data_IF_763554834173
#
_entry.id   IF_763554834173
#
_cell.length_a   1.000
_cell.length_b   1.000
_cell.length_c   1.000
_cell.angle_alpha   90.00
_cell.angle_beta   90.00
_cell.angle_gamma   90.00
#
_symmetry.space_group_name_H-M   'P 1'
#
loop_
_entity.id
_entity.type
_entity.pdbx_description
1 polymer ?
#
# COMPACT_ATOMS: atom_id res chain seq x y z
N UNK A 1 -16.88 23.33 -8.05
CA UNK A 1 -16.16 22.69 -7.67
C UNK A 1 -14.61 22.74 -7.52
N UNK A 2 -13.59 23.25 -8.62
CA UNK A 2 -12.30 23.61 -8.59
C UNK A 2 -12.02 24.99 -7.93
N UNK A 3 -12.59 25.25 -7.44
CA UNK A 3 -12.53 26.57 -6.16
C UNK A 3 -12.68 26.27 -5.26
N UNK A 4 -13.08 24.89 -4.63
CA UNK A 4 -13.80 24.64 -3.53
C UNK A 4 -12.42 24.23 -3.20
N UNK A 5 -11.92 24.72 -1.71
CA UNK A 5 -10.80 24.27 -1.23
C UNK A 5 -10.75 22.94 -0.61
N UNK A 6 -11.41 22.30 0.02
CA UNK A 6 -12.26 21.07 0.27
C UNK A 6 -12.08 20.37 -0.71
N UNK A 7 -12.50 20.40 -1.97
CA UNK A 7 -12.38 19.36 -2.99
C UNK A 7 -11.18 19.13 -3.39
N UNK A 8 -10.32 20.57 -3.02
CA UNK A 8 -8.84 20.74 -3.87
C UNK A 8 -7.97 19.62 -3.00
N UNK A 9 -8.58 19.96 -1.27
CA UNK A 9 -7.71 19.11 -0.62
C UNK A 9 -8.36 17.95 -0.74
N UNK A 10 -9.26 16.98 -0.83
CA UNK A 10 -9.62 15.61 -1.10
C UNK A 10 -8.97 14.99 -2.20
N UNK A 11 -8.89 15.68 -3.17
CA UNK A 11 -8.24 15.25 -4.49
C UNK A 11 -6.35 15.42 -4.30
N UNK A 12 -5.89 16.23 -3.55
CA UNK A 12 -4.72 16.08 -2.91
C UNK A 12 -4.08 15.09 -2.15
N UNK A 13 -4.87 14.73 -1.33
CA UNK A 13 -5.33 13.82 -0.12
C UNK A 13 -5.27 12.55 -1.27
N UNK A 14 -6.40 12.18 -2.44
CA UNK A 14 -5.92 10.96 -3.39
C UNK A 14 -5.22 10.83 -3.78
N UNK A 15 -3.95 12.19 -4.52
CA UNK A 15 -2.77 12.01 -4.98
C UNK A 15 -1.73 11.32 -4.22
N UNK A 16 -1.58 12.11 -2.92
CA UNK A 16 -0.63 11.52 -1.58
C UNK A 16 -0.59 10.23 -1.45
N UNK A 17 -1.86 9.41 -1.20
CA UNK A 17 -2.77 8.40 -1.33
C UNK A 17 -1.68 7.16 -2.49
N UNK A 18 -2.63 7.52 -3.24
CA UNK A 18 -1.89 6.74 -4.63
C UNK A 18 -0.74 6.83 -5.34
N UNK A 19 0.82 7.50 -4.72
CA UNK A 19 1.96 7.35 -4.41
C UNK A 19 2.72 6.83 -3.48
N UNK A 20 1.93 6.75 -2.18
CA UNK A 20 2.79 6.57 -0.91
C UNK A 20 2.26 4.89 -1.03
N UNK A 21 1.03 4.60 -1.15
CA UNK A 21 0.49 3.39 -0.32
C UNK A 21 1.09 2.30 -1.45
N UNK A 22 1.10 2.79 -2.90
CA UNK A 22 2.04 1.56 -3.69
C UNK A 22 3.82 1.71 -3.05
N UNK A 23 4.43 2.70 -3.08
CA UNK A 23 5.44 2.66 -2.77
C UNK A 23 5.95 2.24 -1.55
N UNK A 24 5.24 2.75 -0.46
CA UNK A 24 5.43 1.88 0.47
C UNK A 24 5.21 0.16 0.86
N UNK A 25 4.16 -0.44 0.29
CA UNK A 25 3.63 -1.60 0.52
C UNK A 25 4.47 -2.36 -0.33
N UNK A 26 4.56 -2.14 -1.59
CA UNK A 26 5.34 -3.25 -2.63
C UNK A 26 6.87 -2.71 -1.95
N UNK A 27 7.02 -2.15 -2.01
CA UNK A 27 8.54 -2.13 -0.85
C UNK A 27 8.91 -3.17 0.17
N UNK A 28 7.60 -2.95 1.01
CA UNK A 28 7.92 -3.39 1.96
C UNK A 28 7.39 -5.19 1.48
N UNK A 29 6.66 -5.05 0.36
CA UNK A 29 6.22 -6.90 0.52
C UNK A 29 7.20 -7.40 -0.47
N UNK A 30 7.53 -6.74 -1.44
CA UNK A 30 8.93 -6.89 -2.24
C UNK A 30 10.34 -7.54 -1.31
N UNK A 31 10.55 -6.89 -0.29
CA UNK A 31 11.23 -7.30 0.66
C UNK A 31 11.50 -8.42 1.66
N UNK A 32 9.93 -8.41 2.35
CA UNK A 32 10.02 -9.80 2.63
C UNK A 32 9.49 -10.80 2.05
N UNK A 33 9.09 -10.80 0.31
CA UNK A 33 9.14 -11.67 -0.83
C UNK A 33 10.91 -11.93 -0.81
N UNK A 34 11.92 -11.24 -1.11
CA UNK A 34 13.17 -11.38 -1.44
C UNK A 34 13.66 -12.03 0.13
N UNK A 35 13.56 -11.71 1.00
CA UNK A 35 13.99 -12.69 2.48
C UNK A 35 13.74 -14.05 2.39
N UNK A 36 12.38 -14.65 2.05
CA UNK A 36 11.69 -15.61 1.94
C UNK A 36 12.03 -16.58 0.89
N UNK A 37 12.29 -15.88 -0.30
CA UNK A 37 12.64 -16.62 -1.31
C UNK A 37 14.41 -17.22 -1.80
N UNK A 38 14.78 -15.65 -1.72
CA UNK A 38 16.39 -15.69 -2.07
C UNK A 38 17.22 -15.70 -1.05
N UNK A 39 16.88 -16.00 0.34
CA UNK A 39 17.25 -15.95 1.57
C UNK A 39 17.91 -17.77 2.01
N UNK A 40 17.65 -18.67 1.96
CA UNK A 40 18.19 -20.27 2.36
C UNK A 40 19.11 -20.70 1.57
N UNK A 41 19.55 -21.09 2.82
CA UNK A 41 21.35 -21.91 2.45
C UNK A 41 21.38 -22.74 1.35
N UNK A 42 22.65 -22.30 1.22
CA UNK A 42 23.74 -23.00 -0.37
C UNK A 42 23.47 -24.52 -0.46
N UNK A 43 22.92 -24.97 -1.02
CA UNK A 43 23.12 -26.40 -1.52
C UNK A 43 21.89 -26.75 -2.72
N UNK A 44 22.56 -26.54 -4.21
CA UNK A 44 21.37 -26.97 -4.81
C UNK A 44 20.14 -26.97 -5.24
N UNK A 45 19.41 -26.17 -4.65
CA UNK A 45 17.90 -25.22 -4.30
C UNK A 45 17.76 -24.13 -3.85
N UNK A 46 16.77 -23.14 -4.21
CA UNK A 46 16.44 -22.49 -3.96
C UNK A 46 15.58 -22.62 -2.69
N UNK A 47 16.12 -22.84 -1.39
CA UNK A 47 15.45 -22.93 0.00
C UNK A 47 15.33 -21.95 0.39
N UNK A 48 14.11 -21.11 0.40
CA UNK A 48 13.35 -20.34 1.25
C UNK A 48 13.85 -20.87 2.71
N UNK A 49 13.50 -19.74 3.47
CA UNK A 49 13.68 -19.68 4.32
C UNK A 49 13.05 -20.73 5.23
N UNK A 50 13.26 -21.54 6.81
CA UNK A 50 12.71 -23.21 6.98
C UNK A 50 11.38 -22.06 7.50
N UNK A 51 10.17 -22.62 7.34
CA UNK A 51 9.00 -22.16 7.68
C UNK A 51 8.47 -21.35 6.95
N UNK A 52 8.97 -20.97 5.53
CA UNK A 52 8.33 -19.88 4.46
C UNK A 52 6.63 -20.50 4.75
N UNK A 53 6.06 -21.40 4.28
CA UNK A 53 4.62 -21.75 4.94
C UNK A 53 4.05 -20.92 5.40
N UNK A 54 4.46 -20.78 6.57
CA UNK A 54 4.34 -20.06 7.79
C UNK A 54 4.07 -18.41 7.70
N UNK A 55 5.03 -18.04 7.41
CA UNK A 55 5.37 -16.43 7.34
C UNK A 55 4.54 -16.07 6.27
N UNK A 56 4.04 -16.58 5.45
CA UNK A 56 3.13 -16.37 4.34
C UNK A 56 1.77 -15.92 5.20
N UNK A 57 1.42 -17.62 5.48
CA UNK A 57 -0.16 -17.19 6.03
C UNK A 57 -0.52 -16.51 6.94
N UNK A 58 0.53 -15.93 7.99
CA UNK A 58 0.53 -15.36 9.05
C UNK A 58 0.40 -13.88 8.50
N UNK A 59 1.46 -13.01 6.96
CA UNK A 59 1.66 -11.96 6.89
C UNK A 59 0.23 -11.84 5.83
N UNK A 60 -0.42 -12.92 5.62
CA UNK A 60 -1.72 -12.24 4.60
C UNK A 60 -2.78 -12.61 5.22
N UNK A 61 -2.82 -13.23 6.58
CA UNK A 61 -4.15 -12.94 7.02
C UNK A 61 -4.62 -11.55 7.60
N UNK A 62 -4.04 -10.78 7.59
CA UNK A 62 -5.15 -9.28 7.52
C UNK A 62 -5.50 -9.09 6.09
N UNK A 63 -5.13 -9.24 5.60
CA UNK A 63 -5.75 -9.07 3.75
C UNK A 63 -7.06 -9.80 3.55
N UNK A 64 -7.36 -10.69 4.72
CA UNK A 64 -8.86 -11.74 4.58
C UNK A 64 -9.83 -11.41 5.16
N UNK A 65 -9.57 -10.40 6.11
CA UNK A 65 -10.40 -9.26 6.85
C UNK A 65 -11.25 -8.50 6.34
N UNK A 66 -12.51 -8.07 6.26
CA UNK A 66 -12.93 -6.92 5.39
C UNK A 66 -12.38 -5.66 6.34
N UNK A 67 -12.22 -4.46 5.32
CA UNK A 67 -11.50 -3.84 5.28
C UNK A 67 -12.75 -2.50 6.44
N UNK A 68 -13.37 -2.95 6.54
CA UNK A 68 -14.41 -2.11 7.85
C UNK A 68 -14.44 -2.23 9.09
N UNK A 69 -13.68 -4.02 9.03
CA UNK A 69 -13.84 -3.89 10.21
C UNK A 69 -11.99 -3.80 10.98
N UNK A 70 -10.97 -3.90 9.74
CA UNK A 70 -10.08 -3.21 10.33
C UNK A 70 -9.90 -1.94 10.58
N UNK A 71 -10.68 -1.21 9.83
CA UNK A 71 -11.07 0.29 10.08
C UNK A 71 -11.50 0.36 11.84
N UNK A 72 -12.64 -0.30 11.53
CA UNK A 72 -12.79 -0.52 13.00
C UNK A 72 -12.13 -1.05 14.39
N UNK A 73 -11.24 -2.47 13.96
CA UNK A 73 -10.71 -2.56 15.12
C UNK A 73 -9.10 -1.81 15.28
N UNK A 74 -8.72 -1.22 14.47
CA UNK A 74 -7.84 -0.08 14.50
C UNK A 74 -7.93 1.35 15.36
N UNK A 75 -9.32 1.31 14.98
CA UNK A 75 -9.73 2.86 15.71
C UNK A 75 -9.94 2.81 17.22
N UNK A 76 -9.89 1.25 17.30
CA UNK A 76 -9.77 0.92 18.67
C UNK A 76 -8.28 0.78 19.27
N UNK A 77 -7.87 0.61 19.13
CA UNK A 77 -6.33 0.41 18.59
C UNK A 77 -5.57 1.51 18.91
N UNK A 78 -6.04 2.79 18.00
CA UNK A 78 -5.88 3.84 18.49
C UNK A 78 -6.40 4.98 19.22
N UNK A 79 -7.32 4.61 20.20
CA UNK A 79 -8.18 5.55 21.22
C UNK A 79 -7.22 6.18 22.16
N UNK A 80 -7.39 7.65 21.99
CA UNK A 80 -6.37 8.13 22.73
C UNK A 80 -6.22 7.67 24.16
N UNK A 81 -7.91 7.32 25.00
CA UNK A 81 -7.74 7.16 26.52
C UNK A 81 -7.53 5.39 26.44
N UNK A 82 -7.86 4.57 25.85
CA UNK A 82 -8.02 3.35 26.78
C UNK A 82 -7.48 2.21 24.52
N UNK A 83 -6.42 2.55 24.41
CA UNK A 83 -6.37 2.48 22.75
C UNK A 83 -4.65 1.37 23.19
N UNK A 84 -5.29 0.02 22.81
CA UNK A 84 -4.04 -0.78 23.09
C UNK A 84 -2.48 0.03 22.46
N UNK A 85 -2.24 0.93 21.56
CA UNK A 85 -0.65 1.39 20.88
C UNK A 85 -0.28 2.15 22.09
N UNK A 86 -1.30 3.22 22.51
CA UNK A 86 -0.83 4.24 23.68
C UNK A 86 -0.59 3.29 24.50
N UNK A 87 -1.26 2.09 25.40
CA UNK A 87 -0.96 1.71 26.30
C UNK A 87 0.53 0.94 26.30
N UNK A 88 0.51 0.42 25.29
CA UNK A 88 2.10 -0.37 25.12
C UNK A 88 3.44 0.45 25.35
N UNK A 89 3.04 1.72 24.11
CA UNK A 89 4.00 2.67 24.20
C UNK A 89 4.26 3.43 25.66
N UNK A 90 3.00 3.45 26.80
CA UNK A 90 3.13 3.89 27.59
C UNK A 90 4.34 3.12 29.15
N UNK A 91 4.06 1.83 28.59
CA UNK A 91 4.00 0.39 29.22
C UNK A 91 5.93 0.70 28.84
N UNK A 92 6.29 1.04 28.23
CA UNK A 92 7.83 1.04 27.54
C UNK A 92 7.94 2.25 28.10
N UNK A 93 7.99 3.27 28.64
CA UNK A 93 8.49 4.24 29.32
C UNK A 93 8.03 5.75 28.32
N UNK A 94 7.52 5.45 26.88
CA UNK A 94 7.51 6.57 26.55
C UNK A 94 6.06 7.16 26.75
N UNK A 95 6.18 8.34 28.07
CA UNK A 95 4.87 8.80 28.46
C UNK A 95 4.14 10.08 27.59
N UNK A 96 4.91 10.55 26.62
CA UNK A 96 4.25 11.66 25.68
C UNK A 96 3.17 11.02 24.77
N UNK A 97 2.92 9.27 24.82
CA UNK A 97 2.13 9.16 24.04
C UNK A 97 0.85 8.55 25.22
N UNK A 98 0.58 8.76 26.20
CA UNK A 98 -0.56 8.76 27.35
C UNK A 98 -1.57 8.72 26.33
N UNK A 99 -2.04 10.14 25.97
CA UNK A 99 -2.86 10.04 25.33
C UNK A 99 -3.07 10.72 23.98
N UNK A 100 -2.11 9.98 23.53
CA UNK A 100 -1.49 10.67 21.65
C UNK A 100 -2.71 10.36 21.34
N UNK A 101 -3.37 11.03 20.31
CA UNK A 101 -4.56 11.56 19.64
C UNK A 101 -4.30 11.37 17.97
N UNK A 102 -3.74 9.97 17.68
CA UNK A 102 -3.27 9.22 16.50
C UNK A 102 -3.99 9.65 15.41
N UNK A 103 -5.63 9.79 15.09
CA UNK A 103 -6.43 9.88 14.44
C UNK A 103 -7.12 11.44 14.52
N UNK A 104 -6.60 11.83 15.30
CA UNK A 104 -7.47 12.93 16.31
C UNK A 104 -6.08 14.46 16.11
N UNK A 105 -5.07 13.87 15.45
CA UNK A 105 -4.27 15.10 15.17
C UNK A 105 -3.99 15.16 13.85
N UNK A 106 -3.88 16.37 12.77
CA UNK A 106 -4.08 16.65 11.77
C UNK A 106 -2.54 15.99 10.85
N UNK A 107 -1.54 15.97 11.81
CA UNK A 107 -0.16 15.75 11.47
C UNK A 107 -0.24 14.26 11.46
N UNK A 108 -0.72 13.49 12.34
CA UNK A 108 -0.46 11.81 12.20
C UNK A 108 -1.73 11.26 11.88
N UNK A 109 -2.61 11.52 11.58
CA UNK A 109 -3.89 11.38 11.02
C UNK A 109 -3.78 10.27 10.16
N UNK A 110 -3.44 11.01 8.48
CA UNK A 110 -2.68 10.39 7.48
C UNK A 110 -1.88 9.45 7.23
N UNK A 111 -0.81 9.45 8.33
CA UNK A 111 0.14 8.93 8.27
C UNK A 111 -0.13 7.18 8.85
N UNK A 112 -1.54 7.19 10.29
CA UNK A 112 -1.69 6.05 10.84
C UNK A 112 -2.58 5.78 9.80
N UNK A 113 -3.32 6.49 9.05
CA UNK A 113 -4.49 5.36 8.33
C UNK A 113 -3.65 4.68 7.18
N UNK A 114 -2.61 5.36 6.19
CA UNK A 114 -1.74 4.66 5.44
C UNK A 114 -1.19 3.54 6.29
N UNK A 115 -0.40 3.37 7.18
CA UNK A 115 -0.01 2.07 8.16
C UNK A 115 -1.04 1.51 8.23
N UNK A 116 -2.45 1.66 8.37
CA UNK A 116 -3.18 0.50 8.72
C UNK A 116 -3.62 -0.25 6.98
N UNK A 117 -3.58 0.53 6.10
CA UNK A 117 -3.71 0.12 5.07
C UNK A 117 -2.56 -0.73 4.52
N UNK A 118 -1.34 -0.42 4.38
CA UNK A 118 0.14 -1.32 4.68
C UNK A 118 -0.08 -2.12 4.94
N UNK A 119 -0.33 -2.32 6.23
CA UNK A 119 -0.29 -3.78 6.96
C UNK A 119 -1.84 -4.50 6.58
N UNK A 120 -2.37 -4.09 6.53
CA UNK A 120 -3.60 -5.11 5.83
C UNK A 120 -3.36 -5.83 4.30
N UNK A 121 -2.57 -5.12 3.23
CA UNK A 121 -2.05 -5.15 2.26
C UNK A 121 -0.46 -5.98 1.96
N UNK A 122 0.11 -5.38 2.91
CA UNK A 122 1.11 -6.10 2.81
C UNK A 122 1.61 -7.43 2.18
N UNK A 123 0.82 -8.07 3.07
CA UNK A 123 0.97 -9.66 3.01
C UNK A 123 0.67 -10.30 1.60
N UNK A 124 -0.51 -9.99 1.07
CA UNK A 124 -1.52 -10.17 -0.56
C UNK A 124 0.02 -10.20 -1.32
N UNK A 125 0.55 -8.72 -1.42
CA UNK A 125 1.40 -8.11 -2.35
C UNK A 125 2.59 -9.53 -2.25
N UNK A 126 3.02 -9.50 -0.79
CA UNK A 126 4.10 -10.65 -0.77
C UNK A 126 3.89 -11.53 -1.11
N UNK A 127 2.65 -12.17 -1.32
CA UNK A 127 2.46 -13.43 -1.65
C UNK A 127 2.75 -13.69 -3.56
N UNK A 128 1.97 -12.52 -3.75
CA UNK A 128 2.32 -12.29 -5.09
C UNK A 128 3.96 -12.43 -5.79
N UNK A 129 4.69 -11.37 -5.07
CA UNK A 129 5.75 -11.45 -5.64
C UNK A 129 6.59 -12.37 -5.24
N UNK A 130 6.10 -13.18 -4.16
CA UNK A 130 6.78 -14.91 -4.15
C UNK A 130 6.63 -15.54 -5.05
N UNK A 131 5.09 -15.60 -5.43
CA UNK A 131 4.59 -16.59 -6.62
C UNK A 131 5.81 -16.04 -8.01
N UNK A 132 5.69 -14.62 -8.49
CA UNK A 132 6.23 -13.90 -9.83
C UNK A 132 8.08 -14.45 -9.45
N UNK A 133 8.85 -14.62 -8.35
CA UNK A 133 10.13 -14.78 -8.30
C UNK A 133 10.64 -16.70 -8.45
N UNK A 134 9.20 -17.34 -7.75
CA UNK A 134 9.64 -18.52 -8.29
C UNK A 134 9.28 -18.90 -9.87
N UNK A 135 8.88 -17.98 -10.40
CA UNK A 135 8.82 -18.31 -12.01
C UNK A 135 10.09 -17.93 -12.84
N UNK A 136 11.56 -17.08 -12.01
CA UNK A 136 12.35 -17.06 -12.39
C UNK A 136 12.91 -18.49 -12.46
N UNK A 137 14.08 -19.11 -13.80
CA UNK A 137 14.62 -20.00 -13.60
C UNK A 137 15.68 -19.91 -12.37
N UNK A 138 15.93 -21.08 -11.86
CA UNK A 138 16.88 -21.02 -10.99
C UNK A 138 18.07 -21.02 -11.18
N UNK A 139 18.16 -21.05 -12.67
CA UNK A 139 19.76 -20.94 -13.22
C UNK A 139 20.47 -19.41 -13.11
N UNK A 140 19.50 -18.49 -13.32
CA UNK A 140 20.13 -17.07 -13.09
C UNK A 140 20.27 -17.19 -11.76
N UNK A 141 20.03 -17.33 -10.88
CA UNK A 141 20.33 -17.42 -9.34
C UNK A 141 21.64 -18.25 -8.89
N UNK A 142 21.19 -18.90 -9.95
CA UNK A 142 22.74 -19.61 -9.51
C UNK A 142 23.96 -19.51 -10.00
N UNK A 143 23.95 -18.79 -11.10
CA UNK A 143 24.93 -17.86 -11.93
C UNK A 143 25.13 -16.54 -11.76
N UNK A 144 24.13 -15.86 -10.95
CA UNK A 144 24.41 -14.49 -10.08
C UNK A 144 25.34 -14.94 -9.13
N UNK A 145 25.02 -15.92 -8.10
CA UNK A 145 26.12 -16.44 -7.00
C UNK A 145 27.53 -17.00 -7.19
N UNK A 146 27.88 -17.65 -8.74
CA UNK A 146 28.89 -17.88 -9.12
C UNK A 146 30.19 -16.82 -9.61
N UNK A 147 29.22 -15.41 -10.07
CA UNK A 147 29.44 -14.20 -10.19
C UNK A 147 29.62 -13.60 -8.70
N UNK A 148 29.69 -13.82 -7.98
CA UNK A 148 29.85 -13.86 -6.39
C UNK A 148 28.42 -12.58 -5.46
N UNK A 149 26.87 -12.77 -6.54
CA UNK A 149 26.33 -11.48 -6.29
C UNK A 149 25.78 -11.96 -5.02
N UNK A 150 25.68 -11.05 -3.84
CA UNK A 150 24.97 -10.82 -2.79
C UNK A 150 23.85 -10.42 -3.12
N UNK A 151 23.13 -11.11 -1.72
CA UNK A 151 21.56 -11.24 -1.13
C UNK A 151 20.85 -9.90 -1.94
N UNK A 152 21.43 -8.87 -1.68
CA UNK A 152 20.78 -7.80 -1.76
C UNK A 152 21.23 -7.33 -3.25
N UNK A 153 21.99 -7.78 -4.41
CA UNK A 153 22.42 -7.66 -5.70
C UNK A 153 21.53 -8.40 -6.26
N UNK A 154 21.54 -9.75 -5.86
CA UNK A 154 20.38 -10.44 -5.95
C UNK A 154 19.05 -10.00 -6.36
N UNK A 155 18.71 -9.11 -5.34
CA UNK A 155 17.18 -8.56 -5.00
C UNK A 155 16.84 -8.18 -6.39
N UNK A 156 18.10 -6.57 -5.96
CA UNK A 156 17.55 -5.29 -6.47
C UNK A 156 17.94 -5.72 -8.65
N UNK A 157 19.12 -6.16 -8.50
CA UNK A 157 19.50 -5.51 -9.89
C UNK A 157 19.64 -6.87 -10.83
N UNK A 158 18.88 -8.38 -10.19
CA UNK A 158 18.20 -9.38 -11.00
C UNK A 158 16.81 -9.33 -10.72
N UNK A 159 16.30 -9.76 -9.76
CA UNK A 159 14.84 -9.82 -9.41
C UNK A 159 13.91 -9.19 -9.88
N UNK A 160 14.22 -7.98 -9.11
CA UNK A 160 13.20 -6.85 -9.38
C UNK A 160 13.13 -6.10 -11.12
N UNK A 161 14.34 -6.45 -11.52
CA UNK A 161 14.01 -6.09 -13.25
C UNK A 161 13.06 -7.33 -14.16
N UNK A 162 13.30 -8.55 -13.70
CA UNK A 162 12.49 -9.92 -14.41
C UNK A 162 11.18 -9.89 -13.77
N UNK A 163 10.77 -9.53 -12.64
CA UNK A 163 8.98 -9.49 -12.01
C UNK A 163 8.92 -8.39 -12.17
N UNK A 164 9.29 -7.13 -13.34
CA UNK A 164 8.80 -5.68 -13.18
C UNK A 164 7.43 -5.63 -13.51
N UNK A 165 6.98 -6.27 -14.82
CA UNK A 165 5.33 -6.15 -14.86
C UNK A 165 4.45 -7.02 -13.68
N UNK A 166 5.01 -7.66 -13.06
CA UNK A 166 4.42 -8.22 -11.67
C UNK A 166 3.87 -6.68 -10.61
N UNK A 167 5.06 -6.08 -10.91
CA UNK A 167 5.26 -4.69 -10.35
C UNK A 167 4.62 -3.93 -10.26
N UNK A 168 4.26 -3.58 -11.69
CA UNK A 168 3.34 -2.79 -12.79
C UNK A 168 1.90 -2.62 -12.38
N UNK A 169 2.25 -4.22 -12.50
CA UNK A 169 0.20 -4.45 -12.82
C UNK A 169 0.29 -4.33 -11.11
N UNK A 170 0.93 -4.69 -10.18
CA UNK A 170 0.45 -4.86 -8.31
C UNK A 170 0.33 -3.03 -8.04
N UNK A 171 1.45 -2.04 -8.74
CA UNK A 171 1.28 -0.56 -8.86
C UNK A 171 -0.28 0.02 -9.10
N UNK A 172 -0.87 -0.88 -10.28
CA UNK A 172 -1.67 -0.38 -11.02
C UNK A 172 -3.41 -0.39 -9.90
N UNK A 173 -2.89 -2.18 -9.24
CA UNK A 173 -3.68 -2.05 -8.78
C UNK A 173 -4.12 -1.61 -7.35
N UNK A 174 -2.97 -1.20 -6.64
CA UNK A 174 -2.78 -0.43 -5.64
C UNK A 174 -3.05 0.83 -5.29
N UNK A 175 -2.54 1.72 -7.00
CA UNK A 175 -3.04 2.44 -6.91
C UNK A 175 -4.61 3.07 -7.14
N UNK A 176 -5.36 2.46 -7.81
CA UNK A 176 -6.34 2.29 -8.15
C UNK A 176 -7.26 2.28 -6.72
N UNK A 177 -6.96 1.03 -5.89
CA UNK A 177 -7.67 0.71 -4.40
C UNK A 177 -6.95 2.46 -3.67
N UNK A 178 -5.95 2.83 -3.62
CA UNK A 178 -6.19 4.42 -3.17
C UNK A 178 -6.95 4.99 -3.38
N UNK A 179 -6.96 5.52 -4.77
CA UNK A 179 -7.68 6.56 -5.32
C UNK A 179 -9.15 6.19 -5.15
N UNK A 180 -9.60 4.37 -4.42
CA UNK A 180 -11.08 4.34 -3.94
C UNK A 180 -10.80 3.94 -2.71
N UNK A 181 -10.39 4.97 -1.63
CA UNK A 181 -9.64 4.12 -0.08
C UNK A 181 -11.10 4.58 0.31
N UNK A 182 -12.20 4.87 0.28
CA UNK A 182 -13.48 5.38 0.79
C UNK A 182 -13.94 4.07 1.98
N UNK A 183 -13.77 3.11 2.21
CA UNK A 183 -14.20 2.53 3.17
C UNK A 183 -13.36 2.54 4.53
N UNK A 184 -11.87 2.37 4.33
CA UNK A 184 -10.48 2.57 5.29
C UNK A 184 -10.87 3.75 6.02
N UNK A 185 -11.50 5.04 4.85
CA UNK A 185 -11.20 6.65 5.42
C UNK A 185 -12.52 7.02 6.03
N UNK A 186 -13.33 6.49 6.03
CA UNK A 186 -15.01 6.02 6.33
C UNK A 186 -14.97 5.22 7.93
N UNK A 187 -14.03 4.24 8.19
CA UNK A 187 -13.84 3.56 9.43
C UNK A 187 -12.77 4.25 10.44
N UNK A 188 -11.90 5.10 9.62
CA UNK A 188 -10.70 5.29 10.42
C UNK A 188 -11.17 7.12 10.88
N UNK A 189 -11.38 7.35 10.15
CA UNK A 189 -11.48 8.73 9.86
C UNK A 189 -13.13 9.44 9.39
N UNK A 190 -13.87 9.34 10.02
CA UNK A 190 -15.22 9.41 9.84
C UNK A 190 -15.45 11.00 9.41
N UNK A 191 -16.06 11.54 8.36
CA UNK A 191 -15.98 13.52 8.30
C UNK A 191 -14.85 13.54 7.64
N UNK A 192 -13.65 13.08 7.65
CA UNK A 192 -12.76 13.10 6.78
C UNK A 192 -11.27 13.61 7.72
N UNK A 193 -11.41 13.06 8.79
CA UNK A 193 -10.37 13.70 9.92
C UNK A 193 -10.33 14.93 10.75
N UNK A 194 -9.67 15.39 11.32
CA UNK A 194 -9.20 16.44 11.77
C UNK A 194 -9.13 17.84 10.50
N UNK A 195 -10.06 18.66 10.50
CA UNK A 195 -9.18 19.59 9.47
C UNK A 195 -9.31 19.10 8.00
N UNK A 196 -9.97 18.00 8.19
CA UNK A 196 -10.19 17.53 6.62
C UNK A 196 -8.41 16.79 5.89
N UNK A 197 -7.62 16.74 7.20
CA UNK A 197 -6.69 16.25 6.52
C UNK A 197 -6.62 14.75 5.95
N UNK A 198 -7.67 13.99 6.08
CA UNK A 198 -7.64 12.41 5.86
C UNK A 198 -8.96 12.89 4.80
N UNK A 199 -9.69 13.48 4.46
CA UNK A 199 -10.57 13.36 3.09
C UNK A 199 -10.31 12.87 2.23
N UNK A 200 -11.03 12.00 1.69
CA UNK A 200 -10.57 11.90 0.02
C UNK A 200 -11.84 11.98 -0.70
N UNK A 201 -11.38 12.06 -1.95
CA UNK A 201 -12.80 12.45 -3.04
C UNK A 201 -14.08 11.30 -2.85
N UNK A 202 -13.39 10.04 -2.92
CA UNK A 202 -15.16 9.41 -2.65
C UNK A 202 -15.71 9.64 -1.80
N UNK A 203 -15.61 9.30 -0.28
CA UNK A 203 -16.08 10.09 0.96
C UNK A 203 -16.75 11.35 0.74
N UNK A 204 -16.17 12.62 -0.03
CA UNK A 204 -16.69 14.01 0.21
C UNK A 204 -17.64 13.84 -0.45
N UNK A 205 -17.51 13.20 -1.65
CA UNK A 205 -18.19 12.50 -3.03
C UNK A 205 -19.58 11.75 -2.47
N UNK A 206 -19.38 10.90 -1.16
CA UNK A 206 -20.65 10.51 -0.81
C UNK A 206 -21.34 11.14 0.21
N UNK A 207 -20.68 12.11 0.49
CA UNK A 207 -20.80 13.05 1.70
C UNK A 207 -22.09 14.42 0.84
N UNK A 208 -21.60 14.31 -0.26
CA UNK A 208 -22.86 15.75 -0.79
C UNK A 208 -23.47 15.00 -1.68
N UNK A 209 -23.80 13.84 -2.09
CA UNK A 209 -25.11 12.59 -2.83
C UNK A 209 -26.00 12.72 -1.69
N UNK A 210 -25.47 12.23 -0.11
CA UNK A 210 -26.14 11.44 0.67
C UNK A 210 -26.67 12.46 2.03
N UNK A 211 -25.58 13.54 2.19
CA UNK A 211 -25.66 14.07 3.09
C UNK A 211 -26.34 15.20 3.07
N UNK A 212 -25.88 15.90 1.54
CA UNK A 212 -26.29 17.34 1.37
C UNK A 212 -27.38 17.40 0.11
N UNK A 213 -27.59 15.74 -0.40
CA UNK A 213 -28.67 15.93 -1.33
C UNK A 213 -28.16 16.36 -2.99
N UNK A 214 -27.24 16.75 -3.19
CA UNK A 214 -26.75 17.52 -4.18
C UNK A 214 -25.95 16.44 -5.00
N UNK A 215 -27.14 15.57 -5.42
CA UNK A 215 -26.45 14.35 -6.83
C UNK A 215 -25.38 14.78 -7.80
N UNK A 216 -26.50 15.82 -8.67
CA UNK A 216 -25.49 16.45 -9.83
C UNK A 216 -24.10 16.91 -9.43
N UNK A 217 -23.53 17.13 -8.11
CA UNK A 217 -22.70 17.42 -8.02
C UNK A 217 -21.60 16.47 -7.16
N UNK A 218 -22.32 15.59 -7.12
CA UNK A 218 -21.35 14.27 -6.99
C UNK A 218 -21.09 13.41 -7.77
N UNK A 219 -22.20 13.64 -9.09
CA UNK A 219 -21.87 12.68 -9.88
C UNK A 219 -20.55 13.46 -10.93
N UNK A 220 -20.76 14.87 -10.76
CA UNK A 220 -18.99 15.71 -11.41
C UNK A 220 -17.96 15.46 -10.56
N UNK A 221 -18.27 15.29 -9.11
CA UNK A 221 -16.85 14.49 -8.44
C UNK A 221 -16.61 13.29 -9.14
N UNK A 222 -17.47 12.47 -9.41
CA UNK A 222 -17.23 10.97 -10.10
C UNK A 222 -16.70 11.28 -10.99
N UNK A 223 -17.06 11.61 -12.02
CA UNK A 223 -16.41 12.18 -13.25
C UNK A 223 -15.31 12.04 -13.27
N UNK A 224 -14.69 13.31 -12.44
CA UNK A 224 -13.23 13.41 -12.35
C UNK A 224 -12.21 13.13 -11.21
N UNK A 225 -12.87 11.70 -10.38
CA UNK A 225 -12.11 10.92 -10.01
C UNK A 225 -11.98 9.43 -10.94
N UNK A 226 -12.95 9.51 -11.67
CA UNK A 226 -12.92 8.43 -13.05
C UNK A 226 -11.89 8.82 -13.83
N UNK A 227 -11.85 10.04 -13.93
CA UNK A 227 -10.60 10.95 -15.05
C UNK A 227 -8.97 10.71 -14.26
N UNK A 228 -8.57 10.85 -13.32
CA UNK A 228 -7.35 10.99 -12.22
C UNK A 228 -7.44 9.50 -12.08
N UNK A 229 -8.17 8.56 -11.83
CA UNK A 229 -8.19 7.22 -12.16
C UNK A 229 -7.65 6.66 -13.39
N UNK A 230 -8.09 6.93 -14.38
CA UNK A 230 -7.42 6.36 -15.64
C UNK A 230 -6.71 7.28 -15.84
N UNK A 231 -5.91 8.37 -15.86
CA UNK A 231 -4.37 9.50 -16.42
C UNK A 231 -3.33 8.78 -15.24
N UNK A 232 -3.89 8.60 -13.71
CA UNK A 232 -2.94 7.56 -13.00
C UNK A 232 -2.65 6.64 -13.61
N UNK A 233 -3.20 5.86 -13.83
CA UNK A 233 -3.17 4.10 -14.85
C UNK A 233 -2.78 4.37 -15.75
N UNK A 234 -3.14 5.33 -16.93
CA UNK A 234 -2.04 5.42 -18.09
C UNK A 234 -0.34 6.07 -18.07
N UNK A 235 -0.15 7.11 -17.01
CA UNK A 235 1.35 7.01 -16.49
C UNK A 235 1.69 6.21 -15.99
N UNK A 236 1.58 5.21 -14.64
CA UNK A 236 1.85 4.23 -14.45
C UNK A 236 2.23 3.19 -15.66
N UNK A 237 1.71 2.93 -16.83
CA UNK A 237 1.94 1.91 -17.92
C UNK A 237 2.98 2.68 -18.96
N UNK A 238 2.63 3.79 -19.08
CA UNK A 238 3.77 4.63 -20.12
C UNK A 238 4.65 4.46 -19.41
N UNK A 239 4.89 5.15 -17.98
CA UNK A 239 6.26 4.77 -17.43
C UNK A 239 7.11 3.77 -17.55
N UNK A 240 6.63 2.59 -17.52
CA UNK A 240 7.19 1.16 -17.61
C UNK A 240 7.31 1.01 -18.97
N UNK A 241 7.09 1.58 -19.45
CA UNK A 241 6.91 1.10 -21.27
C UNK A 241 8.49 1.97 -21.57
N UNK A 242 8.61 3.03 -21.26
CA UNK A 242 9.78 3.66 -21.88
C UNK A 242 10.99 3.43 -20.74
N UNK A 243 10.63 3.04 -19.59
CA UNK A 243 11.88 2.24 -18.42
C UNK A 243 12.12 0.82 -19.02
N UNK A 244 10.82 -0.01 -19.82
CA UNK A 244 11.50 -1.19 -20.36
C UNK A 244 11.45 -1.40 -21.57
N UNK A 245 11.32 -0.69 -22.54
CA UNK A 245 11.46 -0.11 -23.89
C UNK A 245 13.35 -0.25 -24.48
N UNK A 246 13.95 -0.65 -23.59
CA UNK A 246 15.58 -0.54 -23.91
C UNK A 246 16.05 -2.27 -24.53
N UNK A 247 15.55 -3.15 -23.93
CA UNK A 247 15.35 -4.30 -24.13
C UNK A 247 14.68 -5.47 -25.27
N UNK A 248 13.74 -5.06 -26.27
CA UNK A 248 13.19 -5.54 -26.70
C UNK A 248 13.91 -4.88 -28.51
N UNK A 249 15.04 -4.57 -28.33
CA UNK A 249 15.86 -4.32 -29.62
C UNK A 249 17.00 -5.70 -30.31
N UNK A 250 16.47 -6.76 -29.74
CA UNK A 250 17.79 -7.49 -30.04
C UNK A 250 16.92 -9.21 -30.40
N UNK A 251 16.04 -9.18 -30.90
CA UNK A 251 15.19 -10.60 -31.36
C UNK A 251 15.17 -10.60 -32.94
#
# INVERSE_FOLDING_TARGET
MFTDDIFLKSLRNNIVLAIVLPVVTLTLSFALASLITVGGSMRGQTRGLKASGFYRTVSFFPYVIPAIVIGIMWSQIYDPSNGLLNGILTALGFEMFESFPWLGDERTAMAATIFVIVWSMVGFYMVLFVAAIKDVPAETFEAARIDGAGRFRIAISITLPLIRDNVQTAWIYLGILALDAFVYMAALNPGGGPNNSTLVMAQQLFTTAFTKGQFGLACAMGVVLAAVTLLFSALVFTVNRLLGGKDDGGR
#
